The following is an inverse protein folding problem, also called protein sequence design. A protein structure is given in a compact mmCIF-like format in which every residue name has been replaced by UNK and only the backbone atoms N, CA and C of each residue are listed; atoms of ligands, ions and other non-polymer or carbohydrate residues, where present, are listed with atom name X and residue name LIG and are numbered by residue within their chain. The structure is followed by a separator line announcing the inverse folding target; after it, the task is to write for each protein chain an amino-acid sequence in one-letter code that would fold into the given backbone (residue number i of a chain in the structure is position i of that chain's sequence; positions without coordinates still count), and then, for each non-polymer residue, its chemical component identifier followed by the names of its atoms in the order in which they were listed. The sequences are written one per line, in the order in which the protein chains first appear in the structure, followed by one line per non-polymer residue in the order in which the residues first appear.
data_IF_338540827995
#
_entry.id   IF_338540827995
#
_cell.length_a   1.000
_cell.length_b   1.000
_cell.length_c   1.000
_cell.angle_alpha   90.00
_cell.angle_beta   90.00
_cell.angle_gamma   90.00
#
_symmetry.space_group_name_H-M   'P 1'
#
loop_
_entity.id
_entity.type
_entity.pdbx_description
1 polymer ?
#
# COMPACT_ATOMS: atom_id res chain seq x y z
N UNK A 1 -21.41 9.30 -16.94
CA UNK A 1 -20.15 9.03 -17.10
C UNK A 1 -20.21 8.39 -18.36
N UNK A 2 -19.15 8.87 -19.65
CA UNK A 2 -18.92 8.34 -20.50
C UNK A 2 -18.17 7.39 -20.40
N UNK A 3 -17.84 6.83 -20.96
CA UNK A 3 -17.22 4.73 -20.77
C UNK A 3 -16.30 5.43 -21.71
N UNK A 4 -16.11 6.17 -22.21
CA UNK A 4 -14.61 6.97 -23.44
C UNK A 4 -13.68 6.88 -22.86
N UNK A 5 -12.99 7.07 -21.43
CA UNK A 5 -11.85 6.83 -21.01
C UNK A 5 -10.96 5.92 -20.49
N UNK A 6 -12.14 4.79 -20.91
CA UNK A 6 -10.87 3.09 -20.31
C UNK A 6 -10.04 2.96 -21.81
N UNK A 7 -8.67 3.38 -21.64
CA UNK A 7 -7.76 3.04 -22.41
C UNK A 7 -7.43 1.57 -22.39
N UNK A 8 -8.15 0.70 -23.35
CA UNK A 8 -8.23 -1.15 -22.98
C UNK A 8 -6.85 -1.67 -22.23
N UNK A 9 -5.80 -1.01 -22.92
CA UNK A 9 -4.52 -1.29 -22.45
C UNK A 9 -4.31 -1.11 -21.10
N UNK A 10 -5.03 -0.33 -20.53
CA UNK A 10 -4.62 0.09 -19.17
C UNK A 10 -5.62 -0.80 -18.35
N UNK A 11 -4.48 -1.04 -16.86
CA UNK A 11 -5.42 -1.53 -15.92
C UNK A 11 -5.09 -1.33 -14.44
N UNK A 12 -5.76 -0.13 -14.62
CA UNK A 12 -5.49 0.93 -13.27
C UNK A 12 -5.57 0.42 -12.20
N UNK A 13 -7.15 -0.60 -11.88
CA UNK A 13 -7.06 -1.26 -10.97
C UNK A 13 -5.99 -1.99 -10.24
N UNK A 14 -5.30 -2.74 -11.10
CA UNK A 14 -4.24 -3.54 -10.86
C UNK A 14 -3.15 -2.63 -10.63
N UNK A 15 -2.62 -1.91 -11.04
CA UNK A 15 -1.83 -0.82 -10.60
C UNK A 15 -2.07 -0.27 -9.09
N UNK A 16 -3.22 0.28 -8.98
CA UNK A 16 -3.66 0.54 -7.41
C UNK A 16 -3.40 -0.64 -6.50
N UNK A 17 -3.58 -1.87 -6.84
CA UNK A 17 -3.35 -3.53 -6.03
C UNK A 17 -2.19 -3.48 -5.68
N UNK A 18 -1.31 -3.43 -6.82
CA UNK A 18 -0.31 -3.67 -6.93
C UNK A 18 0.88 -2.48 -6.21
N UNK A 19 0.67 -1.37 -5.86
CA UNK A 19 1.05 -0.36 -5.17
C UNK A 19 0.68 -0.54 -3.51
N UNK A 20 -0.38 -1.47 -2.97
CA UNK A 20 -1.08 -1.38 -2.07
C UNK A 20 -0.02 -2.79 -1.26
N UNK A 21 0.16 -3.85 -2.14
CA UNK A 21 0.82 -4.90 -1.86
C UNK A 21 1.96 -4.77 -2.19
N UNK A 22 3.04 -3.88 -3.28
CA UNK A 22 4.12 -3.69 -2.53
C UNK A 22 4.31 -2.84 -0.84
N UNK A 23 3.87 -2.12 -1.21
CA UNK A 23 3.50 -1.12 0.63
C UNK A 23 3.94 -2.54 1.50
N UNK A 24 2.57 -3.73 1.75
CA UNK A 24 2.61 -4.15 2.71
C UNK A 24 3.87 -5.22 2.55
N UNK A 25 4.67 -5.69 1.04
CA UNK A 25 5.84 -6.20 1.35
C UNK A 25 7.12 -5.61 1.55
N UNK A 26 7.04 -4.29 1.87
CA UNK A 26 8.06 -3.63 2.61
C UNK A 26 7.69 -3.33 4.08
N UNK A 27 6.45 -3.73 4.92
CA UNK A 27 6.13 -3.69 5.73
C UNK A 27 6.35 -5.22 6.44
N UNK A 28 6.43 -5.91 5.41
CA UNK A 28 7.00 -7.58 6.11
C UNK A 28 8.60 -7.56 6.22
N UNK A 29 9.18 -6.74 4.87
CA UNK A 29 10.50 -6.25 5.16
C UNK A 29 10.97 -6.15 6.76
N UNK A 30 10.32 -4.57 7.22
CA UNK A 30 10.67 -4.47 8.69
C UNK A 30 10.23 -5.49 9.25
N UNK A 31 9.12 -5.81 9.67
CA UNK A 31 8.77 -6.70 10.53
C UNK A 31 9.75 -7.40 11.01
N UNK A 32 10.41 -8.25 9.46
CA UNK A 32 11.14 -9.66 9.86
C UNK A 32 12.31 -9.10 10.11
N UNK A 33 12.93 -7.84 9.83
CA UNK A 33 14.29 -6.88 10.38
C UNK A 33 14.00 -6.86 12.18
N UNK A 34 13.00 -6.15 12.82
CA UNK A 34 12.54 -5.50 13.97
C UNK A 34 12.07 -6.36 14.97
N UNK A 35 11.08 -7.72 14.40
CA UNK A 35 10.71 -8.66 15.26
C UNK A 35 11.00 -9.99 15.72
N UNK A 36 12.30 -9.84 16.63
CA UNK A 36 13.39 -10.77 16.72
C UNK A 36 12.92 -11.64 17.76
N UNK A 37 11.62 -11.53 18.47
CA UNK A 37 10.58 -11.97 19.63
C UNK A 37 9.54 -12.09 19.87
N UNK A 38 8.72 -11.59 18.61
CA UNK A 38 7.36 -12.16 18.68
C UNK A 38 6.89 -12.59 17.21
N UNK A 39 6.25 -13.40 17.25
CA UNK A 39 5.63 -14.20 16.39
C UNK A 39 5.29 -13.47 15.20
N UNK A 40 5.69 -13.71 13.68
CA UNK A 40 5.32 -13.22 12.65
C UNK A 40 3.78 -13.11 12.49
N UNK A 41 3.40 -11.96 12.00
CA UNK A 41 1.68 -11.75 12.01
C UNK A 41 0.63 -12.73 10.85
N UNK A 42 0.02 -12.73 11.37
CA UNK A 42 -0.96 -14.32 10.36
C UNK A 42 -2.28 -13.37 9.49
N UNK A 43 -2.37 -12.47 10.09
CA UNK A 43 -3.90 -11.84 9.43
C UNK A 43 -3.39 -10.46 9.51
N UNK A 44 -4.01 -10.14 8.76
CA UNK A 44 -3.93 -8.43 8.20
C UNK A 44 -4.08 -7.52 9.17
N UNK A 45 -4.99 -7.89 10.07
CA UNK A 45 -5.64 -6.96 11.35
C UNK A 45 -4.05 -7.11 12.36
N UNK A 46 -3.81 -8.19 12.24
CA UNK A 46 -2.48 -8.36 13.08
C UNK A 46 -1.54 -7.67 12.30
N UNK A 47 -1.19 -7.53 11.02
CA UNK A 47 -0.08 -7.04 10.48
C UNK A 47 -0.18 -5.25 10.76
N UNK A 48 -1.03 -5.12 10.64
CA UNK A 48 -1.60 -3.52 10.48
C UNK A 48 -1.41 -3.23 12.67
N UNK A 49 -1.70 -4.22 13.05
CA UNK A 49 -1.10 -3.63 14.58
C UNK A 49 0.57 -3.55 14.42
N UNK A 50 0.66 -4.83 13.81
CA UNK A 50 2.19 -4.57 14.11
C UNK A 50 3.15 -3.47 13.35
N UNK A 51 2.85 -3.18 12.41
CA UNK A 51 3.27 -1.90 11.54
C UNK A 51 2.97 -0.43 12.15
N UNK A 52 1.63 -0.37 13.36
CA UNK A 52 1.53 0.95 13.83
C UNK A 52 2.28 1.10 15.07
N UNK A 53 2.85 0.44 15.29
CA UNK A 53 4.35 0.24 16.22
C UNK A 53 5.73 0.84 15.57
N UNK A 54 5.70 0.78 14.85
CA UNK A 54 6.73 0.72 13.27
C UNK A 54 6.80 2.21 13.01
N UNK A 55 5.66 2.61 12.25
CA UNK A 55 5.25 4.03 11.48
C UNK A 55 5.10 5.11 12.52
N UNK A 56 5.25 5.88 11.91
CA UNK A 56 4.71 7.30 12.36
C UNK A 56 3.11 7.70 12.05
N UNK A 57 1.94 8.21 12.51
CA UNK A 57 0.45 8.41 11.88
C UNK A 57 0.10 8.92 10.57
N UNK A 58 1.04 9.83 9.88
CA UNK A 58 1.17 9.85 8.30
C UNK A 58 1.50 8.47 7.81
N UNK A 59 2.79 8.25 7.75
CA UNK A 59 2.93 6.82 6.98
C UNK A 59 2.12 5.58 7.23
N UNK A 60 1.18 6.32 8.61
CA UNK A 60 0.19 4.83 8.60
C UNK A 60 -1.08 5.36 8.11
N UNK A 61 -1.23 6.29 8.10
CA UNK A 61 -2.87 7.02 7.22
C UNK A 61 -2.20 6.67 5.71
N UNK A 62 -0.97 6.47 5.12
CA UNK A 62 -1.07 6.28 3.80
C UNK A 62 -1.35 4.83 3.40
N UNK A 63 -0.41 4.32 4.05
CA UNK A 63 -0.29 2.36 4.26
C UNK A 63 -2.32 2.37 4.26
N UNK A 64 -3.05 2.51 5.18
CA UNK A 64 -4.34 2.11 5.06
C UNK A 64 -5.28 3.03 3.90
N UNK A 65 -4.55 4.04 3.69
CA UNK A 65 -5.20 4.79 2.19
C UNK A 65 -5.32 3.56 1.28
N UNK A 66 -3.88 3.26 1.15
CA UNK A 66 -3.32 2.49 0.20
C UNK A 66 -4.58 1.43 -0.01
N UNK A 67 -4.47 0.52 1.58
CA UNK A 67 -5.32 -1.01 1.87
C UNK A 67 -6.48 -0.21 1.10
N UNK A 68 -7.54 0.77 1.61
CA UNK A 68 -8.70 0.82 1.37
C UNK A 68 -9.07 1.08 -0.06
N UNK A 69 -8.50 1.64 -0.98
CA UNK A 69 -8.12 1.84 -2.45
C UNK A 69 -7.57 0.69 -3.03
N UNK A 70 -7.38 -0.49 -2.56
CA UNK A 70 -6.68 -1.81 -3.31
C UNK A 70 -7.93 -2.72 -3.07
N UNK A 71 -8.85 -2.00 -1.60
CA UNK A 71 -10.10 -2.89 -1.54
C UNK A 71 -11.64 -2.64 -2.45
N UNK A 72 -11.45 -1.30 -2.55
CA UNK A 72 -12.17 -0.52 -3.43
C UNK A 72 -11.94 -0.99 -5.00
N UNK A 73 -10.68 -1.15 -5.44
CA UNK A 73 -10.61 -1.31 -6.93
C UNK A 73 -10.80 -3.19 -6.99
N UNK A 74 -10.80 -3.90 -6.19
CA UNK A 74 -10.72 -5.47 -5.85
C UNK A 74 -12.43 -6.10 -5.99
N UNK A 75 -12.65 -5.32 -4.94
CA UNK A 75 -14.07 -6.10 -4.28
C UNK A 75 -15.72 -4.71 -4.46
N UNK A 76 -15.43 -3.40 -4.41
CA UNK A 76 -16.64 -2.89 -5.15
C UNK A 76 -16.33 -1.94 -6.86
N UNK A 77 -15.51 -2.33 -7.54
CA UNK A 77 -15.19 -2.40 -9.06
C UNK A 77 -15.05 -0.76 -9.02
N UNK A 78 -14.31 -0.63 -8.29
CA UNK A 78 -14.10 1.21 -8.67
C UNK A 78 -13.02 1.26 -9.43
N UNK A 79 -12.94 2.71 -10.87
CA UNK A 79 -12.47 2.80 -11.72
C UNK A 79 -11.28 3.84 -10.94
N UNK A 80 -9.98 3.72 -11.68
CA UNK A 80 -9.65 4.93 -11.27
C UNK A 80 -8.77 5.80 -12.73
N UNK A 81 -8.95 6.56 -12.73
CA UNK A 81 -8.40 7.87 -13.85
C UNK A 81 -6.31 7.26 -13.58
N UNK A 82 -5.58 7.80 -14.78
CA UNK A 82 -4.61 7.81 -14.65
C UNK A 82 -3.65 8.42 -13.37
N UNK A 83 -3.89 10.19 -13.70
CA UNK A 83 -3.85 10.87 -12.48
C UNK A 83 -3.98 10.35 -11.11
N UNK A 84 -5.32 9.48 -10.46
CA UNK A 84 -5.45 9.27 -9.48
C UNK A 84 -4.00 7.90 -8.79
N UNK A 85 -3.83 6.72 -9.91
CA UNK A 85 -2.97 5.90 -10.15
C UNK A 85 -1.24 6.79 -9.94
N UNK A 86 -1.14 7.88 -10.48
CA UNK A 86 -0.16 8.59 -10.50
C UNK A 86 -0.27 8.89 -9.08
N UNK A 87 -1.24 9.96 -8.68
CA UNK A 87 -1.47 10.35 -7.21
C UNK A 87 -0.68 9.41 -6.05
N UNK A 88 -1.55 8.22 -6.09
CA UNK A 88 -1.16 7.36 -5.09
C UNK A 88 -0.14 7.16 -4.41
N UNK A 89 0.87 6.35 -6.16
CA UNK A 89 1.95 6.46 -6.23
C UNK A 89 2.92 7.41 -5.64
N UNK A 90 2.69 8.51 -5.99
CA UNK A 90 3.71 10.01 -5.30
C UNK A 90 3.37 9.86 -4.03
N UNK A 91 1.87 9.84 -3.34
CA UNK A 91 1.78 10.71 -1.86
C UNK A 91 1.86 9.51 -0.89
N UNK A 92 1.58 8.78 -1.53
CA UNK A 92 1.34 7.58 -0.48
C UNK A 92 2.08 6.24 -0.64
N UNK A 93 2.57 5.60 -1.72
CA UNK A 93 3.42 4.49 -1.67
C UNK A 93 4.75 4.92 -1.65
N UNK A 94 5.52 5.93 -1.96
CA UNK A 94 6.80 6.37 -2.64
C UNK A 94 7.61 6.79 -0.73
N UNK A 95 6.43 7.43 -0.63
CA UNK A 95 6.76 7.60 1.56
C UNK A 95 7.22 6.78 2.19
N UNK A 96 6.08 5.57 1.94
CA UNK A 96 5.74 4.26 2.87
C UNK A 96 7.70 3.90 2.21
N UNK A 97 7.66 3.29 0.97
CA UNK A 97 9.03 2.65 0.24
C UNK A 97 10.03 3.17 1.46
N UNK A 98 10.26 4.59 0.91
CA UNK A 98 11.50 5.34 0.95
C UNK A 98 11.45 5.16 2.37
N UNK A 99 10.93 5.44 3.64
CA UNK A 99 11.47 5.44 5.10
C UNK A 99 11.60 4.17 5.55
N UNK A 100 11.09 2.98 4.52
CA UNK A 100 10.61 1.54 5.40
C UNK A 100 12.98 1.38 4.46
N UNK A 101 12.70 1.75 3.26
CA UNK A 101 13.93 1.20 2.78
C UNK A 101 15.30 1.96 3.34
N UNK A 102 15.38 3.36 4.37
CA UNK A 102 16.07 4.03 4.97
C UNK A 102 16.31 3.36 6.38
N UNK A 103 14.58 2.99 7.19
CA UNK A 103 15.13 1.80 7.98
C UNK A 103 15.74 0.34 7.72
N UNK A 104 15.93 -0.08 6.98
CA UNK A 104 16.56 -1.17 6.56
C UNK A 104 17.64 -1.22 5.84
N UNK A 105 18.02 0.18 6.01
CA UNK A 105 19.41 0.33 5.20
C UNK A 105 19.52 0.18 3.37
N UNK A 106 19.11 0.33 2.92
CA UNK A 106 18.86 -0.28 1.53
C UNK A 106 18.51 0.79 0.08
#
# INVERSE_FOLDING_TARGET
MALSALNPNRFTEWEVITLFYSALEYGEALLDRFSTNIPHPKSHAERQTALSHQFDDELMTSYLYLHDQSEDARYRLKFFAEEDVAQLHQEEFTPIRDKIKSLLGI
#
